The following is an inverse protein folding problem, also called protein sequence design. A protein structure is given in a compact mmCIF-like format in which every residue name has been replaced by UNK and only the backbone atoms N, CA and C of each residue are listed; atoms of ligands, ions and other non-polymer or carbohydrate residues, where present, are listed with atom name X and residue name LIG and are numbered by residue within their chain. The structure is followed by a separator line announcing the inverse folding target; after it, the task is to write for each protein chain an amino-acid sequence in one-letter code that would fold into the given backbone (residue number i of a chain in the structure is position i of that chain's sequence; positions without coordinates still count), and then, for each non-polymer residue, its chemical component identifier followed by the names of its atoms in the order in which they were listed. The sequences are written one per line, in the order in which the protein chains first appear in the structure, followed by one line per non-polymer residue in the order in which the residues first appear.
data_IF_785294693162
#
_entry.id   IF_785294693162
#
_cell.length_a   1.000
_cell.length_b   1.000
_cell.length_c   1.000
_cell.angle_alpha   90.00
_cell.angle_beta   90.00
_cell.angle_gamma   90.00
#
_symmetry.space_group_name_H-M   'P 1'
#
loop_
_entity.id
_entity.type
_entity.pdbx_description
1 polymer ?
#
# COMPACT_ATOMS: atom_id res chain seq x y z
N UNK A 1 6.80 -5.99 22.33
CA UNK A 1 7.90 -5.26 22.79
C UNK A 1 8.87 -4.89 21.27
N UNK A 2 8.61 -5.39 20.68
CA UNK A 2 9.07 -5.11 19.14
C UNK A 2 8.07 -4.40 18.10
N UNK A 3 6.65 -4.59 18.15
CA UNK A 3 5.61 -3.79 18.12
C UNK A 3 5.75 -2.46 18.29
N UNK A 4 6.21 -2.18 19.38
CA UNK A 4 6.21 -0.76 19.73
C UNK A 4 7.39 0.34 19.44
N UNK A 5 8.61 -0.78 19.09
CA UNK A 5 9.44 -0.13 18.52
C UNK A 5 9.57 0.48 16.87
N UNK A 6 8.72 -0.86 16.31
CA UNK A 6 8.31 -0.63 14.64
C UNK A 6 7.78 0.65 14.70
N UNK A 7 6.29 1.00 15.46
CA UNK A 7 6.02 1.63 15.55
C UNK A 7 6.02 3.65 15.80
N UNK A 8 7.64 3.25 16.72
CA UNK A 8 8.06 4.30 16.83
C UNK A 8 9.16 4.67 15.59
N UNK A 9 10.03 3.90 15.42
CA UNK A 9 10.95 4.25 14.43
C UNK A 9 10.13 4.98 12.79
N UNK A 10 8.63 3.93 12.81
CA UNK A 10 7.76 4.82 11.86
C UNK A 10 7.20 6.38 11.92
N UNK A 11 6.89 6.24 13.08
CA UNK A 11 6.60 8.10 13.66
C UNK A 11 8.01 9.00 13.61
N UNK A 12 8.87 8.11 14.05
CA UNK A 12 10.52 9.32 14.04
C UNK A 12 10.79 9.20 12.70
N UNK A 13 10.35 8.44 11.54
CA UNK A 13 10.67 8.65 9.99
C UNK A 13 9.66 9.87 9.42
N UNK A 14 8.60 9.55 9.64
CA UNK A 14 7.38 10.72 9.36
C UNK A 14 7.79 12.33 9.63
N UNK A 15 8.17 12.19 11.57
CA UNK A 15 8.34 13.10 11.54
C UNK A 15 9.86 14.09 11.04
N UNK A 16 10.48 13.12 10.66
CA UNK A 16 11.88 13.57 9.79
C UNK A 16 11.52 13.86 8.70
N UNK A 17 10.84 13.57 7.88
CA UNK A 17 10.06 13.76 6.40
C UNK A 17 9.35 14.46 6.78
N UNK A 18 8.32 15.14 7.62
CA UNK A 18 7.60 16.62 7.96
C UNK A 18 8.83 17.91 7.73
N UNK A 19 9.78 17.59 8.67
CA UNK A 19 10.91 17.99 9.46
C UNK A 19 11.47 18.87 7.92
N UNK A 20 11.50 18.28 7.07
CA UNK A 20 12.63 17.88 5.67
C UNK A 20 11.92 19.10 4.58
N UNK A 21 10.16 19.07 4.77
CA UNK A 21 9.34 19.25 3.76
C UNK A 21 9.40 20.86 3.76
N UNK A 22 10.00 21.46 2.41
CA UNK A 22 10.15 22.70 1.97
C UNK A 22 8.67 22.61 1.13
N UNK A 23 7.85 22.88 1.59
CA UNK A 23 6.72 23.97 1.05
C UNK A 23 6.69 24.71 0.33
N UNK A 24 7.65 25.92 0.13
CA UNK A 24 8.05 26.52 -1.36
C UNK A 24 8.55 26.36 -2.21
N UNK A 25 9.38 24.84 -2.01
CA UNK A 25 9.83 24.19 -3.02
C UNK A 25 8.93 23.53 -3.80
N UNK A 26 7.95 23.00 -2.98
CA UNK A 26 6.90 22.01 -4.03
C UNK A 26 5.47 23.69 -4.33
N UNK A 27 5.43 24.27 -3.57
CA UNK A 27 4.55 25.77 -4.73
C UNK A 27 5.04 25.78 -5.56
N UNK A 28 6.56 25.77 -5.67
CA UNK A 28 6.83 26.51 -7.11
C UNK A 28 6.96 25.53 -7.90
N UNK A 29 7.05 23.79 -7.76
CA UNK A 29 7.14 22.87 -8.84
C UNK A 29 5.75 22.85 -9.13
N UNK A 30 5.15 23.33 -8.25
CA UNK A 30 3.31 23.17 -9.15
C UNK A 30 2.95 24.06 -9.79
N UNK A 31 3.50 25.51 -10.42
CA UNK A 31 3.45 26.27 -11.34
C UNK A 31 4.39 25.97 -12.90
N UNK A 32 4.44 24.97 -12.73
CA UNK A 32 4.93 24.49 -14.35
C UNK A 32 4.90 24.11 -15.25
N UNK A 33 4.20 23.08 -15.09
CA UNK A 33 4.36 21.76 -16.22
C UNK A 33 2.73 21.13 -16.18
N UNK A 34 2.10 21.46 -17.31
CA UNK A 34 0.66 20.83 -17.58
C UNK A 34 0.64 19.22 -17.55
N UNK A 35 1.80 18.65 -17.74
CA UNK A 35 2.01 17.49 -17.59
C UNK A 35 2.22 16.45 -16.00
N UNK A 36 2.32 17.10 -14.86
CA UNK A 36 2.47 16.80 -14.33
C UNK A 36 0.49 17.15 -13.18
N UNK A 37 -0.04 17.48 -13.99
CA UNK A 37 -1.50 18.07 -13.47
C UNK A 37 -2.22 16.76 -13.53
N UNK A 38 -1.75 16.67 -15.18
CA UNK A 38 -2.65 15.22 -15.57
C UNK A 38 -2.22 13.82 -14.81
N UNK A 39 -1.39 13.92 -14.79
CA UNK A 39 -0.60 12.39 -14.10
C UNK A 39 -1.41 12.45 -12.47
N UNK A 40 -1.29 13.54 -12.06
CA UNK A 40 -2.02 13.82 -10.66
C UNK A 40 -3.49 13.31 -10.87
N UNK A 41 -4.34 13.74 -11.60
CA UNK A 41 -5.95 13.62 -11.87
C UNK A 41 -5.84 12.12 -12.20
N UNK A 42 -4.82 11.49 -13.50
CA UNK A 42 -5.02 9.96 -13.44
C UNK A 42 -4.86 9.33 -11.80
N UNK A 43 -3.79 9.55 -10.91
CA UNK A 43 -3.92 9.05 -10.50
C UNK A 43 -5.24 9.31 -9.11
N UNK A 44 -5.64 10.54 -8.98
CA UNK A 44 -6.64 10.52 -8.42
C UNK A 44 -7.70 9.94 -8.60
N UNK A 45 -7.96 10.03 -10.18
CA UNK A 45 -9.05 8.90 -10.90
C UNK A 45 -8.97 7.43 -10.21
N UNK A 46 -8.08 7.24 -10.47
CA UNK A 46 -7.77 5.52 -10.30
C UNK A 46 -7.66 5.44 -8.72
N UNK A 47 -7.03 5.78 -8.05
CA UNK A 47 -7.56 5.96 -6.39
C UNK A 47 -9.02 6.11 -6.23
N UNK A 48 -9.58 6.94 -6.72
CA UNK A 48 -11.09 7.40 -6.49
C UNK A 48 -11.90 5.88 -6.26
N UNK A 49 -11.36 5.39 -8.35
CA UNK A 49 -12.27 4.31 -8.02
C UNK A 49 -12.16 2.84 -7.75
N UNK A 50 -10.88 2.64 -6.64
CA UNK A 50 -10.58 2.02 -6.42
C UNK A 50 -11.11 2.10 -4.70
N UNK A 51 -11.32 3.41 -4.49
CA UNK A 51 -11.70 3.42 -2.73
C UNK A 51 -13.45 3.51 -2.84
N UNK A 52 -13.86 3.46 -4.17
CA UNK A 52 -15.21 3.41 -4.12
C UNK A 52 -15.64 1.76 -4.39
N UNK A 53 -14.92 1.52 -5.43
CA UNK A 53 -14.67 -0.29 -5.05
C UNK A 53 -14.76 -0.95 -4.15
N UNK A 54 -13.84 -0.49 -3.20
CA UNK A 54 -13.23 -0.82 -2.05
C UNK A 54 -14.50 -0.85 -1.13
N UNK A 55 -15.13 0.29 -0.88
CA UNK A 55 -16.50 0.32 0.37
C UNK A 55 -17.19 -0.80 -0.09
N UNK A 56 -18.01 -0.37 -1.60
CA UNK A 56 -19.27 -0.98 -2.15
C UNK A 56 -18.88 -2.40 -1.81
N UNK A 57 -17.86 -2.89 -2.16
CA UNK A 57 -17.21 -4.43 -2.82
C UNK A 57 -16.46 -5.61 -1.60
N UNK A 58 -16.00 -4.77 -0.72
CA UNK A 58 -15.32 -4.95 0.56
C UNK A 58 -15.92 -6.40 1.32
N UNK A 59 -17.05 -6.49 1.48
CA UNK A 59 -18.00 -7.62 2.52
C UNK A 59 -17.37 -8.41 0.86
N UNK A 60 -18.08 -8.23 -0.27
CA UNK A 60 -17.99 -9.67 -1.42
C UNK A 60 -16.48 -10.31 -0.87
N UNK A 61 -15.53 -9.11 -1.60
CA UNK A 61 -14.73 -9.36 -1.64
C UNK A 61 -13.47 -10.42 -0.52
N UNK A 62 -13.72 -9.61 0.54
CA UNK A 62 -13.47 -10.58 1.68
C UNK A 62 -13.92 -11.84 2.13
N UNK A 63 -15.26 -11.47 2.07
CA UNK A 63 -15.91 -12.88 1.35
C UNK A 63 -15.58 -14.30 0.94
N UNK A 64 -14.99 -13.79 -0.55
CA UNK A 64 -15.47 -14.79 -1.37
C UNK A 64 -13.59 -14.92 -1.27
N UNK A 65 -12.57 -14.17 -0.32
CA UNK A 65 -11.43 -14.48 -0.01
C UNK A 65 -11.72 -15.87 1.32
N UNK A 66 -12.44 -15.32 2.28
CA UNK A 66 -12.45 -16.50 3.20
C UNK A 66 -12.80 -17.34 2.38
N UNK A 67 -14.12 -17.61 1.73
CA UNK A 67 -14.20 -18.99 1.42
C UNK A 67 -13.75 -19.44 0.34
N UNK A 68 -12.85 -18.99 -0.69
CA UNK A 68 -11.69 -19.36 -1.17
C UNK A 68 -10.68 -20.15 -0.62
N UNK A 69 -10.19 -19.29 0.65
CA UNK A 69 -9.49 -19.62 1.86
C UNK A 69 -9.46 -21.17 2.10
N UNK A 70 -10.94 -21.11 2.60
CA UNK A 70 -12.01 -22.34 3.18
C UNK A 70 -11.68 -23.70 2.09
N UNK A 71 -12.07 -23.55 1.01
CA UNK A 71 -12.50 -24.47 0.02
C UNK A 71 -11.05 -25.36 -0.09
N UNK A 72 -9.23 -24.32 -0.26
CA UNK A 72 -7.99 -24.90 -0.20
C UNK A 72 -8.10 -25.68 1.01
N UNK A 73 -8.17 -25.48 1.93
CA UNK A 73 -8.08 -26.13 3.44
C UNK A 73 -8.59 -27.56 3.17
N UNK A 74 -10.03 -27.17 2.76
CA UNK A 74 -10.70 -28.32 2.54
C UNK A 74 -10.29 -29.32 2.36
N UNK A 75 -9.97 -28.82 0.46
CA UNK A 75 -9.27 -29.71 -0.34
C UNK A 75 -7.89 -30.47 -0.36
N UNK A 76 -7.56 -29.54 0.83
CA UNK A 76 -6.03 -30.04 1.35
C UNK A 76 -6.55 -31.08 2.52
N UNK A 77 -6.83 -31.09 3.24
CA UNK A 77 -7.25 -31.97 4.50
C UNK A 77 -7.94 -33.30 3.84
N UNK A 78 -8.93 -33.27 2.82
CA UNK A 78 -9.11 -34.39 1.92
C UNK A 78 -8.33 -35.10 0.70
N UNK A 79 -6.90 -34.84 1.38
CA UNK A 79 -5.91 -35.11 0.42
C UNK A 79 -6.45 -34.99 -1.54
N UNK A 80 -7.02 -34.12 -1.41
CA UNK A 80 -7.31 -33.83 -3.11
C UNK A 80 -6.59 -33.01 -3.58
N UNK A 81 -5.82 -32.19 -2.66
CA UNK A 81 -4.78 -31.09 -3.55
C UNK A 81 -3.56 -30.96 -2.33
N UNK A 82 -2.40 -31.52 -2.61
CA UNK A 82 -1.08 -31.29 -1.65
C UNK A 82 -0.55 -30.18 -2.42
N UNK A 83 -0.75 -29.05 -0.99
CA UNK A 83 -0.19 -27.91 -1.12
C UNK A 83 1.58 -27.70 -0.89
N UNK A 84 2.05 -27.63 -1.86
CA UNK A 84 3.37 -26.85 -1.99
C UNK A 84 3.97 -25.93 -1.26
N UNK A 85 4.14 -26.17 0.22
CA UNK A 85 4.18 -24.69 0.94
C UNK A 85 5.78 -24.08 0.59
N UNK A 86 6.75 -24.84 0.04
CA UNK A 86 7.67 -24.39 -0.30
C UNK A 86 7.42 -23.40 -1.69
N UNK A 87 6.47 -23.44 -2.60
CA UNK A 87 6.32 -23.29 -3.92
C UNK A 87 5.28 -21.74 -3.19
N UNK A 88 4.55 -21.78 -2.60
CA UNK A 88 3.68 -20.54 -1.89
C UNK A 88 4.68 -19.55 -1.22
N UNK A 89 5.50 -20.00 -0.63
CA UNK A 89 6.74 -19.75 0.19
C UNK A 89 7.49 -18.47 -1.24
N UNK A 90 8.16 -19.57 -1.73
CA UNK A 90 8.20 -18.66 -3.32
C UNK A 90 8.06 -17.51 -3.53
N UNK A 91 6.29 -17.76 -3.84
CA UNK A 91 5.68 -16.93 -4.89
C UNK A 91 4.92 -15.77 -3.59
N UNK A 92 4.81 -15.91 -2.48
CA UNK A 92 4.21 -15.08 -1.82
C UNK A 92 5.72 -13.91 -1.10
N UNK A 93 7.09 -14.68 -1.50
CA UNK A 93 8.05 -13.98 -1.13
C UNK A 93 8.84 -14.06 0.45
N UNK A 94 7.78 -15.09 1.06
CA UNK A 94 8.00 -15.65 2.81
C UNK A 94 9.31 -16.72 2.14
N UNK A 95 10.47 -16.59 1.26
CA UNK A 95 11.82 -17.12 1.55
C UNK A 95 11.89 -16.59 2.99
N UNK A 96 12.79 -17.90 3.66
CA UNK A 96 13.12 -17.96 4.95
C UNK A 96 14.67 -16.76 5.20
N UNK A 97 14.52 -15.75 3.99
CA UNK A 97 15.35 -14.98 4.29
C UNK A 97 15.19 -13.54 4.43
N UNK A 98 13.88 -13.56 4.79
CA UNK A 98 13.31 -12.46 5.63
C UNK A 98 13.63 -12.04 7.55
N UNK A 99 15.13 -12.62 7.37
CA UNK A 99 15.73 -11.93 8.49
C UNK A 99 15.68 -10.93 8.92
N UNK A 100 14.13 -10.02 9.81
CA UNK A 100 14.65 -9.28 10.51
C UNK A 100 14.94 -8.19 10.08
N UNK A 101 15.43 -7.65 9.03
CA UNK A 101 16.38 -6.79 8.60
C UNK A 101 15.58 -5.56 7.52
N UNK A 102 15.06 -6.45 6.47
CA UNK A 102 14.40 -5.67 5.07
C UNK A 102 13.88 -4.76 5.45
N UNK A 103 12.70 -5.43 6.49
CA UNK A 103 11.02 -4.08 7.03
C UNK A 103 11.73 -2.45 6.19
N UNK A 104 13.12 -1.94 7.28
CA UNK A 104 13.22 -0.79 7.21
C UNK A 104 13.51 -0.39 5.98
N UNK A 105 14.35 -1.05 5.73
CA UNK A 105 15.19 -0.97 4.03
C UNK A 105 13.69 -0.69 2.93
N UNK A 106 12.43 -1.72 3.01
CA UNK A 106 11.54 -1.45 2.52
C UNK A 106 10.38 -0.02 2.90
N UNK A 107 10.69 0.68 3.96
CA UNK A 107 9.96 1.57 4.64
C UNK A 107 10.85 2.65 3.90
N UNK A 108 12.26 2.56 3.90
CA UNK A 108 12.93 3.83 3.60
C UNK A 108 12.43 4.26 1.86
N UNK A 109 12.42 2.98 1.58
CA UNK A 109 12.44 3.47 0.19
C UNK A 109 10.84 3.74 -0.44
N UNK A 110 9.93 3.29 0.27
CA UNK A 110 8.80 3.71 0.12
C UNK A 110 8.62 5.28 0.79
N UNK A 111 9.24 5.65 1.94
CA UNK A 111 9.66 7.21 2.42
C UNK A 111 9.81 7.92 1.09
N UNK A 112 11.24 7.89 0.73
CA UNK A 112 11.97 8.18 -0.59
C UNK A 112 11.43 8.20 -1.92
N UNK A 113 10.50 7.06 -2.27
CA UNK A 113 9.81 6.92 -3.46
C UNK A 113 8.21 8.26 -2.81
N UNK A 114 7.94 8.23 -1.80
CA UNK A 114 6.69 9.56 -1.24
C UNK A 114 6.91 10.89 -1.27
N UNK A 115 8.71 10.87 -1.11
CA UNK A 115 9.03 12.45 -0.97
C UNK A 115 9.39 12.72 -2.46
N UNK A 116 9.45 11.92 -3.55
CA UNK A 116 10.03 12.12 -5.10
C UNK A 116 8.68 12.50 -5.62
N UNK A 117 7.65 12.24 -5.19
CA UNK A 117 6.33 11.79 -5.99
C UNK A 117 4.90 12.17 -5.06
N UNK A 118 5.41 13.15 -4.12
CA UNK A 118 4.16 13.30 -2.80
C UNK A 118 3.34 13.98 -3.91
N UNK A 119 3.18 14.62 -4.73
CA UNK A 119 1.77 15.61 -5.48
C UNK A 119 1.17 14.01 -5.80
N UNK A 120 1.18 13.20 -6.70
CA UNK A 120 0.92 12.15 -6.68
C UNK A 120 0.13 10.91 -5.22
N UNK A 121 1.17 10.86 -4.16
CA UNK A 121 0.45 10.39 -3.71
C UNK A 121 -0.35 11.26 -2.23
N UNK A 122 -0.61 12.43 -2.68
CA UNK A 122 -1.57 13.49 -1.77
C UNK A 122 -2.43 12.99 -2.46
N UNK A 123 -2.53 13.47 -4.20
CA UNK A 123 -3.78 12.66 -5.21
C UNK A 123 -4.40 11.86 -4.65
N UNK A 124 -3.55 10.37 -4.87
CA UNK A 124 -4.33 9.22 -4.41
C UNK A 124 -4.62 8.95 -3.02
N UNK A 125 -4.23 9.49 -2.00
CA UNK A 125 -4.59 9.56 -0.87
C UNK A 125 -6.09 10.57 -1.09
N UNK A 126 -6.09 11.58 -1.10
CA UNK A 126 -7.82 12.56 -1.42
C UNK A 126 -8.63 11.45 -2.25
N UNK A 127 -8.31 10.96 -3.83
CA UNK A 127 -8.89 10.43 -4.59
C UNK A 127 -9.42 8.98 -3.59
N UNK A 128 -8.88 7.98 -3.04
CA UNK A 128 -9.40 7.21 -2.13
C UNK A 128 -9.96 7.47 -1.38
N UNK A 129 -9.58 8.31 -0.38
CA UNK A 129 -10.90 8.25 0.65
C UNK A 129 -12.08 9.36 0.02
N UNK A 130 -12.10 10.24 -0.80
CA UNK A 130 -13.91 10.59 -1.51
C UNK A 130 -14.20 9.77 -1.59
N UNK A 131 -13.67 8.75 -2.99
CA UNK A 131 -13.86 7.36 -3.10
C UNK A 131 -14.55 6.17 -2.32
N UNK A 132 -13.60 6.16 -1.11
CA UNK A 132 -14.43 5.43 -0.16
C UNK A 132 -15.39 5.95 0.91
N UNK A 133 -15.50 7.66 0.63
CA UNK A 133 -17.06 8.05 1.60
C UNK A 133 -17.77 7.56 0.55
N UNK A 134 -17.87 8.01 -0.95
CA UNK A 134 -19.00 7.81 -1.72
C UNK A 134 -19.28 6.43 -2.14
N UNK A 135 -18.46 5.55 -1.91
CA UNK A 135 -19.01 4.25 -2.79
C UNK A 135 -19.60 3.48 -1.42
#
# INVERSE_FOLDING_TARGET
MELTKTLQTFFDSIKNMWLQFDLKKWANSLGGSSSQAILAAVYFGLSFAIGYLFKKYFKFLFMSLIVAGFIIVLAHYNGLLTINMGAIKNLFGIGTKVTGGDVNLLINHFFDWVRDNLLYFISCIVGFFVGYKLG
#
